data_IF_018553295646
#
_entry.id   IF_018553295646
#
_cell.length_a   1.000
_cell.length_b   1.000
_cell.length_c   1.000
_cell.angle_alpha   90.00
_cell.angle_beta   90.00
_cell.angle_gamma   90.00
#
_symmetry.space_group_name_H-M   'P 1'
#
loop_
_entity.id
_entity.type
_entity.pdbx_description
1 polymer ?
#
# COMPACT_ATOMS: atom_id res chain seq x y z
N UNK A 1 18.15 8.37 -18.68
CA UNK A 1 17.18 10.03 -17.68
C UNK A 1 17.72 10.18 -17.02
N UNK A 2 18.24 11.68 -17.90
CA UNK A 2 18.15 12.60 -16.33
C UNK A 2 17.51 12.81 -15.41
N UNK A 3 17.72 12.43 -13.89
CA UNK A 3 17.36 12.38 -12.92
C UNK A 3 16.55 13.70 -12.51
N UNK A 4 15.07 13.33 -12.77
CA UNK A 4 13.88 14.46 -12.51
C UNK A 4 14.03 14.93 -11.02
N UNK A 5 14.08 16.45 -10.59
CA UNK A 5 14.37 16.59 -9.28
C UNK A 5 13.47 16.50 -8.49
N UNK A 6 13.48 16.63 -7.07
CA UNK A 6 12.02 16.58 -6.22
C UNK A 6 11.89 18.10 -6.47
N UNK A 7 11.96 18.64 -6.96
CA UNK A 7 11.35 20.21 -7.23
C UNK A 7 10.30 19.84 -8.53
N UNK A 8 11.01 18.72 -9.31
CA UNK A 8 10.08 19.18 -10.83
C UNK A 8 8.98 18.16 -10.30
N UNK A 9 9.46 17.32 -9.31
CA UNK A 9 8.20 15.66 -9.58
C UNK A 9 7.59 15.71 -8.69
N UNK A 10 8.10 16.76 -7.37
CA UNK A 10 7.09 16.82 -6.01
C UNK A 10 7.31 18.07 -5.33
N UNK A 11 6.82 19.27 -5.81
CA UNK A 11 7.06 20.66 -5.85
C UNK A 11 6.55 20.84 -4.47
N UNK A 12 5.22 20.53 -3.67
CA UNK A 12 4.73 20.66 -2.75
C UNK A 12 5.91 20.12 -1.50
N UNK A 13 6.17 18.68 -1.80
CA UNK A 13 7.06 18.44 -0.89
C UNK A 13 8.39 19.02 -0.67
N UNK A 14 8.98 19.26 -1.74
CA UNK A 14 9.82 20.14 -1.86
C UNK A 14 10.17 21.38 -1.60
N UNK A 15 8.62 22.52 -1.16
CA UNK A 15 8.59 23.59 -0.97
C UNK A 15 8.77 23.17 0.62
N UNK A 16 8.00 22.36 1.40
CA UNK A 16 8.18 21.98 2.61
C UNK A 16 9.29 21.70 3.21
N UNK A 17 10.07 20.80 2.70
CA UNK A 17 11.23 20.27 2.86
C UNK A 17 12.45 21.35 3.20
N UNK A 18 12.30 22.10 2.26
CA UNK A 18 13.17 23.59 2.54
C UNK A 18 13.09 24.26 3.33
N UNK A 19 11.87 24.80 3.80
CA UNK A 19 11.41 25.16 4.89
C UNK A 19 11.61 24.45 6.16
N UNK A 20 11.55 22.92 6.21
CA UNK A 20 11.83 22.40 7.57
C UNK A 20 13.62 21.81 7.83
N UNK A 21 14.08 23.19 6.63
CA UNK A 21 15.87 22.39 6.60
C UNK A 21 16.19 22.68 8.11
N UNK A 22 16.67 21.41 8.72
CA UNK A 22 17.78 21.84 9.98
C UNK A 22 16.60 20.90 10.69
N UNK A 23 15.18 20.65 10.71
CA UNK A 23 14.32 20.30 11.61
C UNK A 23 14.53 18.61 11.93
N UNK A 24 15.81 17.92 11.67
CA UNK A 24 15.68 16.61 11.49
C UNK A 24 17.08 16.47 11.61
N UNK A 25 17.98 17.79 12.03
CA UNK A 25 19.33 17.57 12.47
C UNK A 25 19.75 17.00 13.80
N UNK A 26 20.48 16.24 13.43
CA UNK A 26 21.06 14.63 14.93
C UNK A 26 19.99 13.93 15.12
N UNK A 27 18.99 13.62 14.22
CA UNK A 27 18.62 12.50 13.73
C UNK A 27 18.51 11.24 12.90
N UNK A 28 18.79 9.93 13.59
CA UNK A 28 18.84 9.15 12.71
C UNK A 28 16.96 8.51 12.36
N UNK A 29 16.72 8.29 11.27
CA UNK A 29 15.78 7.62 11.00
C UNK A 29 15.72 6.67 10.23
N UNK A 30 14.90 5.53 10.89
CA UNK A 30 14.49 4.27 10.02
C UNK A 30 13.59 4.35 8.86
N UNK A 31 13.62 4.60 7.79
CA UNK A 31 13.06 4.48 6.72
C UNK A 31 12.42 3.11 5.92
N UNK A 32 11.07 2.66 6.22
CA UNK A 32 10.38 2.03 5.40
C UNK A 32 10.07 2.07 4.78
N UNK A 33 9.78 1.84 3.82
CA UNK A 33 8.53 2.16 1.87
C UNK A 33 9.21 1.08 0.67
N UNK A 34 8.35 1.39 -0.22
CA UNK A 34 8.45 0.68 -1.32
C UNK A 34 9.55 1.33 -2.00
N UNK A 35 10.06 0.43 -3.41
CA UNK A 35 10.51 0.09 -4.15
C UNK A 35 10.78 1.31 -5.41
N UNK A 36 9.82 2.39 -5.00
CA UNK A 36 8.85 3.34 -6.06
C UNK A 36 9.79 4.21 -5.98
N UNK A 37 9.57 5.37 -6.75
CA UNK A 37 10.11 6.74 -7.20
C UNK A 37 9.72 7.66 -5.89
N UNK A 38 8.30 7.73 -5.59
CA UNK A 38 7.83 8.68 -4.49
C UNK A 38 8.13 8.49 -3.07
N UNK A 39 8.27 7.32 -2.60
CA UNK A 39 9.14 6.97 -1.44
C UNK A 39 10.90 7.38 -1.32
N UNK A 40 11.37 7.20 -2.73
CA UNK A 40 12.71 7.79 -2.79
C UNK A 40 12.71 8.99 -2.62
N UNK A 41 12.24 10.17 -3.32
CA UNK A 41 11.58 11.43 -3.03
C UNK A 41 11.44 11.96 -1.72
N UNK A 42 10.66 11.05 -1.62
CA UNK A 42 10.07 11.54 0.32
C UNK A 42 11.44 11.25 1.35
N UNK A 43 12.35 10.64 1.09
CA UNK A 43 13.76 10.12 1.48
C UNK A 43 14.57 10.92 1.42
N UNK A 44 14.77 11.56 0.37
CA UNK A 44 15.37 12.49 -0.05
C UNK A 44 15.11 13.79 0.49
N UNK A 45 13.53 14.07 0.82
CA UNK A 45 12.77 15.01 1.48
C UNK A 45 13.52 15.44 3.17
N UNK A 46 13.23 14.01 3.49
CA UNK A 46 14.15 13.77 5.15
C UNK A 46 15.61 13.99 4.96
N UNK A 47 16.24 13.75 4.03
CA UNK A 47 17.76 14.05 4.32
C UNK A 47 18.00 15.44 3.75
N UNK A 48 16.64 16.07 3.40
CA UNK A 48 17.55 17.73 3.13
C UNK A 48 16.59 18.77 4.20
N UNK A 49 15.85 18.00 5.38
CA UNK A 49 15.40 18.46 6.34
C UNK A 49 16.43 17.78 7.70
N UNK A 50 17.87 17.51 7.31
CA UNK A 50 18.71 16.87 8.06
C UNK A 50 18.85 15.88 8.42
N UNK A 51 17.97 15.03 8.42
CA UNK A 51 17.92 13.27 8.64
C UNK A 51 19.53 12.16 8.42
N UNK A 52 19.60 11.68 8.54
CA UNK A 52 20.64 10.47 8.77
C UNK A 52 20.05 9.27 8.34
N UNK A 53 19.76 8.74 7.54
CA UNK A 53 18.66 7.70 7.02
C UNK A 53 19.29 5.65 7.03
N UNK A 54 18.56 5.19 7.24
CA UNK A 54 18.54 3.93 6.79
C UNK A 54 17.12 3.43 6.52
N UNK A 55 17.15 2.45 5.57
CA UNK A 55 16.46 1.95 4.67
C UNK A 55 16.09 1.24 4.34
N UNK A 56 14.65 0.18 4.49
CA UNK A 56 14.34 -1.00 3.98
C UNK A 56 13.28 -0.47 2.91
N UNK A 57 13.92 -1.17 1.74
CA UNK A 57 13.05 -1.73 0.98
C UNK A 57 12.01 -2.86 0.99
N UNK A 58 10.59 -2.43 0.43
CA UNK A 58 9.65 -3.33 0.65
C UNK A 58 9.71 -4.27 -0.75
N UNK A 59 9.84 -5.48 -0.58
CA UNK A 59 10.33 -6.38 -1.79
C UNK A 59 8.98 -6.78 -2.42
N UNK A 60 7.86 -6.15 -2.74
CA UNK A 60 6.68 -6.53 -3.72
C UNK A 60 6.75 -7.44 -5.25
N UNK A 61 8.21 -7.09 -5.76
CA UNK A 61 8.68 -7.32 -7.18
C UNK A 61 10.31 -7.18 -7.07
N UNK A 62 10.68 -7.22 -8.57
CA UNK A 62 12.03 -6.98 -8.54
C UNK A 62 12.30 -5.89 -8.44
N UNK A 63 13.45 -5.87 -7.33
CA UNK A 63 14.17 -4.34 -7.51
C UNK A 63 14.34 -3.09 -8.63
N UNK A 64 14.48 -1.91 -8.57
CA UNK A 64 14.48 -1.08 -9.00
C UNK A 64 15.54 -0.61 -8.99
N UNK A 65 16.64 -0.50 -10.12
CA UNK A 65 18.12 -0.06 -9.52
C UNK A 65 18.15 1.23 -9.47
N UNK A 66 17.66 2.04 -10.17
CA UNK A 66 17.41 3.67 -9.59
C UNK A 66 16.84 3.93 -8.74
N UNK A 67 16.03 3.26 -7.75
CA UNK A 67 15.58 3.61 -6.86
C UNK A 67 16.45 3.41 -5.29
N UNK A 68 17.01 2.07 -5.53
CA UNK A 68 17.78 1.65 -5.10
C UNK A 68 18.48 2.06 -4.77
N UNK A 69 19.15 2.94 -5.48
CA UNK A 69 20.35 3.73 -5.97
C UNK A 69 20.28 5.34 -5.37
N UNK A 70 19.15 5.65 -5.30
CA UNK A 70 18.20 6.45 -4.44
C UNK A 70 18.74 6.42 -3.58
N UNK A 71 18.29 5.58 -2.17
CA UNK A 71 18.20 5.33 -1.16
C UNK A 71 19.75 4.82 -0.90
N UNK A 72 20.89 4.52 -1.60
CA UNK A 72 22.18 3.95 -0.99
C UNK A 72 22.67 5.67 -1.21
N UNK A 73 22.44 6.68 -1.65
CA UNK A 73 23.19 7.52 -1.71
C UNK A 73 22.72 8.67 -0.89
N UNK A 74 21.77 8.05 0.53
CA UNK A 74 21.32 8.40 1.32
C UNK A 74 21.56 8.19 2.68
N UNK A 75 22.27 6.80 2.91
CA UNK A 75 22.43 5.73 3.35
C UNK A 75 22.33 4.12 3.28
N UNK A 76 22.51 3.65 4.44
CA UNK A 76 22.53 1.87 4.59
C UNK A 76 21.23 1.62 3.52
N UNK A 77 21.10 0.92 3.46
CA UNK A 77 19.93 0.02 2.49
C UNK A 77 20.25 -1.51 2.64
N UNK A 78 18.79 -1.50 3.07
CA UNK A 78 18.25 -3.20 3.42
C UNK A 78 17.61 -3.19 1.85
N UNK A 79 17.46 -4.00 0.39
CA UNK A 79 17.19 -4.30 -0.26
C UNK A 79 16.85 -5.73 -0.02
N UNK A 80 15.83 -6.77 0.61
CA UNK A 80 15.71 -7.69 0.14
C UNK A 80 14.98 -8.06 -1.11
N UNK A 81 15.38 -9.13 -1.64
CA UNK A 81 14.71 -10.10 -2.74
C UNK A 81 13.06 -10.28 -2.75
N UNK A 82 12.31 -10.06 -3.79
CA UNK A 82 11.22 -10.27 -3.81
C UNK A 82 11.20 -11.69 -3.39
N UNK A 83 10.36 -12.23 -1.84
CA UNK A 83 9.89 -13.67 -1.48
C UNK A 83 9.07 -14.14 -2.29
N UNK A 84 8.86 -15.32 -2.18
CA UNK A 84 7.49 -15.92 -2.25
C UNK A 84 6.54 -15.38 -1.21
N UNK A 85 5.19 -15.09 -1.77
CA UNK A 85 4.53 -14.79 -0.44
C UNK A 85 3.92 -15.39 0.47
N UNK A 86 4.04 -16.23 0.91
CA UNK A 86 4.24 -17.17 2.08
C UNK A 86 5.38 -16.97 2.95
N UNK A 87 7.06 -16.40 2.56
CA UNK A 87 7.60 -16.20 2.93
C UNK A 87 7.84 -14.57 3.67
N UNK A 88 6.98 -14.12 2.53
CA UNK A 88 7.00 -12.14 3.16
C UNK A 88 7.47 -12.35 4.28
N UNK A 89 6.65 -12.63 5.65
CA UNK A 89 6.58 -12.17 7.07
C UNK A 89 8.33 -12.23 7.14
N UNK A 90 8.42 -13.44 7.37
CA UNK A 90 9.41 -13.92 7.34
C UNK A 90 11.09 -12.77 6.60
N UNK A 91 10.93 -13.00 5.59
CA UNK A 91 11.66 -11.80 5.27
C UNK A 91 12.32 -10.44 5.67
N UNK A 92 10.35 -9.71 5.75
CA UNK A 92 10.56 -8.68 6.20
C UNK A 92 10.90 -8.50 7.63
N UNK A 93 10.50 -9.23 8.92
CA UNK A 93 10.96 -10.02 10.06
C UNK A 93 12.59 -9.20 10.03
N UNK A 94 13.29 -10.27 9.39
CA UNK A 94 14.63 -10.20 9.01
C UNK A 94 15.55 -9.18 8.78
N UNK A 95 14.79 -8.51 7.50
CA UNK A 95 15.49 -7.06 7.28
C UNK A 95 14.92 -5.98 7.92
N UNK A 96 13.81 -5.84 8.80
CA UNK A 96 13.53 -4.77 9.66
C UNK A 96 13.98 -5.17 11.08
N UNK A 97 14.34 -5.97 11.47
CA UNK A 97 15.21 -6.55 12.83
C UNK A 97 16.46 -5.95 12.18
N UNK A 98 17.53 -6.28 11.53
CA UNK A 98 18.82 -5.83 10.85
C UNK A 98 18.87 -3.77 10.78
N UNK A 99 17.69 -3.65 10.22
CA UNK A 99 18.04 -2.10 9.93
C UNK A 99 17.41 -1.48 11.44
N UNK A 100 16.77 -1.77 12.33
CA UNK A 100 16.55 -1.68 14.12
C UNK A 100 18.14 -1.59 14.80
N UNK A 101 18.62 -2.48 14.48
CA UNK A 101 19.97 -2.99 14.86
C UNK A 101 20.68 -1.56 14.24
N UNK A 102 21.31 -1.85 13.33
CA UNK A 102 22.08 -0.39 12.38
C UNK A 102 21.55 0.95 13.09
N UNK A 103 20.38 1.00 12.80
CA UNK A 103 19.81 2.66 12.89
C UNK A 103 20.30 2.97 14.64
N UNK A 104 19.61 2.00 15.04
CA UNK A 104 19.85 2.22 16.44
C UNK A 104 21.50 2.51 17.54
N UNK A 105 22.43 1.53 16.82
CA UNK A 105 23.56 1.71 16.73
C UNK A 105 24.63 2.58 16.50
N UNK A 106 23.73 3.23 15.10
CA UNK A 106 24.15 4.61 14.90
C UNK A 106 24.12 5.55 15.29
N UNK A 107 22.66 5.99 15.53
CA UNK A 107 22.41 6.87 16.90
C UNK A 107 22.94 6.74 18.20
N UNK A 108 23.17 5.93 19.07
CA UNK A 108 24.17 5.67 20.03
C UNK A 108 25.21 5.99 19.67
N UNK A 109 26.15 5.79 18.77
CA UNK A 109 27.30 5.77 18.53
C UNK A 109 27.48 7.94 17.74
N UNK A 110 26.41 8.28 17.77
CA UNK A 110 26.38 9.60 17.25
C UNK A 110 25.96 10.47 18.19
N UNK A 111 25.79 9.87 19.75
CA UNK A 111 24.82 10.70 20.73
C UNK A 111 23.49 11.23 20.23
N UNK A 112 23.18 10.43 19.09
CA UNK A 112 21.55 11.16 18.32
C UNK A 112 20.32 10.11 19.11
N UNK A 113 19.13 11.01 18.86
CA UNK A 113 18.11 10.00 18.70
C UNK A 113 17.80 9.66 17.38
N UNK A 114 16.98 8.80 17.02
CA UNK A 114 16.35 8.20 16.08
C UNK A 114 14.71 8.16 15.84
N UNK A 115 14.48 7.48 15.33
CA UNK A 115 12.96 7.23 14.76
C UNK A 115 12.47 6.62 13.83
N UNK A 116 11.12 6.02 13.73
CA UNK A 116 10.81 5.48 12.71
C UNK A 116 9.79 6.17 11.85
N UNK A 117 9.98 6.16 10.38
CA UNK A 117 9.30 6.77 9.54
C UNK A 117 8.93 5.33 8.44
N UNK A 118 7.32 4.82 8.42
CA UNK A 118 7.20 3.61 7.75
C UNK A 118 5.92 3.84 7.13
N UNK A 119 6.25 2.71 5.85
CA UNK A 119 4.61 2.31 4.75
C UNK A 119 4.90 0.86 5.50
N UNK A 120 3.48 0.51 6.36
CA UNK A 120 2.87 -0.78 6.88
C UNK A 120 3.46 -1.09 7.87
N UNK A 121 3.99 -0.34 8.86
CA UNK A 121 3.43 -1.03 10.14
C UNK A 121 4.56 -1.92 10.67
N UNK A 122 5.74 -2.44 10.00
CA UNK A 122 6.57 -3.17 10.51
C UNK A 122 7.55 -3.18 11.53
N UNK A 123 8.24 -2.21 11.87
CA UNK A 123 9.01 -1.82 13.07
C UNK A 123 8.38 -1.49 14.39
N UNK A 124 7.55 -0.71 14.36
CA UNK A 124 6.88 -0.76 15.70
C UNK A 124 6.38 -2.13 16.53
N UNK A 125 5.45 -3.12 15.63
CA UNK A 125 5.23 -4.19 16.15
C UNK A 125 6.71 -5.15 16.48
N UNK A 126 7.92 -5.11 15.71
CA UNK A 126 8.68 -6.05 16.18
C UNK A 126 9.74 -4.98 17.33
N UNK A 127 9.76 -4.02 17.40
CA UNK A 127 10.51 -3.43 18.62
C UNK A 127 9.89 -3.17 20.02
N UNK A 128 8.87 -3.93 20.06
CA UNK A 128 7.61 -4.06 21.04
C UNK A 128 7.79 -5.95 21.47
N UNK A 129 7.77 -6.39 20.71
CA UNK A 129 7.45 -7.73 21.08
C UNK A 129 8.86 -8.91 20.44
N UNK A 130 9.69 -7.99 19.99
CA UNK A 130 10.83 -9.17 20.10
C UNK A 130 11.60 -8.54 20.96
N UNK A 131 12.28 -9.46 22.22
CA UNK A 131 12.67 -9.26 23.50
C UNK A 131 14.37 -8.92 22.85
N UNK A 132 15.00 -9.45 22.05
CA UNK A 132 16.60 -8.71 21.72
C UNK A 132 16.13 -7.26 21.09
N UNK A 133 14.96 -6.85 20.52
CA UNK A 133 14.87 -5.16 20.00
C UNK A 133 14.46 -4.47 21.17
N UNK A 134 13.70 -4.56 21.90
CA UNK A 134 13.16 -3.61 23.33
C UNK A 134 14.17 -3.39 24.18
N UNK A 135 15.18 -3.64 24.39
CA UNK A 135 16.38 -2.59 24.44
C UNK A 135 16.46 -1.30 23.95
N UNK A 136 16.51 -1.05 22.84
CA UNK A 136 16.49 0.05 21.78
C UNK A 136 14.85 1.53 22.18
N UNK A 137 14.09 0.64 22.21
CA UNK A 137 13.06 1.20 22.60
C UNK A 137 12.71 2.87 23.26
N UNK A 138 13.82 2.33 24.49
CA UNK A 138 14.04 4.11 25.21
C UNK A 138 14.94 5.24 24.73
N UNK A 139 15.34 4.94 23.49
CA UNK A 139 15.75 6.16 22.51
C UNK A 139 15.39 6.72 21.40
N UNK A 140 14.23 5.31 20.91
CA UNK A 140 13.57 6.18 19.60
C UNK A 140 12.55 6.95 20.87
N UNK A 141 12.37 8.30 19.28
CA UNK A 141 11.35 9.26 19.20
C UNK A 141 10.46 9.20 19.60
N UNK A 142 9.91 7.83 18.42
CA UNK A 142 9.04 7.49 17.68
C UNK A 142 8.64 7.51 17.02
N UNK A 143 7.56 7.11 15.99
CA UNK A 143 7.18 6.76 14.56
C UNK A 143 6.33 7.34 13.83
N UNK A 144 6.45 7.60 12.92
CA UNK A 144 5.36 7.94 11.62
C UNK A 144 4.68 6.80 11.34
N UNK A 145 3.60 6.72 10.76
CA UNK A 145 2.79 5.76 10.07
C UNK A 145 2.05 5.67 8.55
N UNK A 146 2.11 5.58 7.56
CA UNK A 146 2.13 5.96 6.00
C UNK A 146 0.67 5.40 5.73
N UNK A 147 0.29 4.28 6.45
CA UNK A 147 -1.25 3.18 5.65
C UNK A 147 -2.16 2.94 6.84
N UNK A 148 -2.92 2.56 6.55
CA UNK A 148 -3.81 1.72 7.47
C UNK A 148 -3.72 0.59 7.85
N UNK A 149 -3.08 -0.10 7.31
CA UNK A 149 -2.71 -1.51 7.57
C UNK A 149 -1.34 -1.80 8.83
N UNK A 150 -0.71 -0.68 8.60
CA UNK A 150 0.38 -0.36 9.31
C UNK A 150 -0.14 0.39 10.65
N UNK A 151 -1.26 1.34 10.64
CA UNK A 151 -2.00 1.72 11.78
C UNK A 151 -2.71 0.91 12.59
N UNK A 152 -3.13 -0.22 11.78
CA UNK A 152 -3.38 -1.55 12.64
C UNK A 152 -2.33 -2.27 13.36
N UNK A 153 -1.17 -2.16 12.56
CA UNK A 153 -0.26 -3.23 13.55
C UNK A 153 0.43 -2.66 14.58
N UNK A 154 0.38 -1.15 14.68
CA UNK A 154 0.57 -0.37 16.06
C UNK A 154 -0.36 -0.44 16.88
N UNK A 155 -1.96 -1.06 16.44
CA UNK A 155 -3.17 -1.30 17.32
C UNK A 155 -2.97 -2.39 17.96
N UNK A 156 -2.74 -3.79 16.86
CA UNK A 156 -3.18 -5.06 17.39
C UNK A 156 -2.31 -6.33 17.00
N UNK A 157 -1.60 -6.88 17.81
CA UNK A 157 -1.24 -7.73 17.89
C UNK A 157 -1.29 -8.58 16.09
N UNK A 158 -2.21 -9.17 16.14
CA UNK A 158 -3.27 -9.94 15.27
C UNK A 158 -3.85 -9.12 14.07
N UNK A 159 -3.35 -9.14 12.58
CA UNK A 159 -3.60 -8.51 12.04
C UNK A 159 -4.41 -8.73 10.25
N UNK A 160 -3.69 -9.89 10.27
CA UNK A 160 -3.94 -10.83 8.90
C UNK A 160 -5.10 -11.78 9.06
N UNK A 161 -6.13 -11.79 10.14
CA UNK A 161 -7.18 -12.07 10.64
C UNK A 161 -8.17 -11.51 10.00
N UNK A 162 -9.74 -12.02 9.90
CA UNK A 162 -10.61 -11.24 9.60
C UNK A 162 -10.91 -10.15 10.40
N UNK A 163 -10.91 -9.86 11.82
CA UNK A 163 -11.03 -9.21 12.92
C UNK A 163 -9.45 -8.65 13.42
N UNK A 164 -9.29 -7.27 13.66
CA UNK A 164 -8.19 -7.28 14.53
C UNK A 164 -7.82 -8.02 15.82
N UNK A 165 -7.14 -8.47 15.93
CA UNK A 165 -7.06 -9.33 17.82
C UNK A 165 -6.92 -8.13 18.94
N UNK A 166 -5.80 -8.50 19.49
CA UNK A 166 -5.63 -8.27 20.84
C UNK A 166 -5.02 -6.86 20.66
N UNK A 167 -5.61 -5.93 21.46
CA UNK A 167 -4.82 -4.35 21.33
C UNK A 167 -3.72 -4.58 21.68
N UNK A 168 -2.56 -3.60 21.34
CA UNK A 168 -1.54 -3.30 21.72
C UNK A 168 -1.17 -2.19 22.42
N UNK A 169 -0.47 -1.90 23.65
CA UNK A 169 0.25 -0.67 24.32
C UNK A 169 1.24 -0.33 23.82
N UNK A 170 1.49 0.68 23.22
CA UNK A 170 2.43 1.34 22.86
C UNK A 170 3.40 1.94 23.75
N UNK A 171 4.78 1.64 24.38
CA UNK A 171 5.84 2.12 25.07
C UNK A 171 6.49 3.63 24.57
N UNK A 172 6.20 4.28 22.96
CA UNK A 172 6.58 5.34 22.18
C UNK A 172 5.25 5.66 21.99
N UNK A 173 5.40 6.86 21.44
CA UNK A 173 4.24 7.93 20.67
C UNK A 173 4.28 7.46 19.02
N UNK A 174 3.27 7.69 18.49
CA UNK A 174 3.27 7.34 17.03
C UNK A 174 1.95 8.53 16.79
N UNK A 175 2.30 8.65 15.55
CA UNK A 175 1.69 9.71 14.29
C UNK A 175 1.24 8.83 13.60
N UNK A 176 0.12 9.02 13.10
CA UNK A 176 -0.32 8.41 11.39
C UNK A 176 -1.25 9.28 10.21
N UNK A 177 -1.18 9.57 9.40
CA UNK A 177 -1.60 9.96 8.17
C UNK A 177 -2.59 8.98 7.24
N UNK A 178 -2.84 7.93 7.64
CA UNK A 178 -3.16 6.60 7.14
C UNK A 178 -4.77 7.26 6.51
N UNK A 179 -5.43 7.81 7.97
CA UNK A 179 -7.12 8.00 8.11
C UNK A 179 -7.31 9.94 7.66
N UNK A 180 -6.28 10.46 7.41
CA UNK A 180 -6.05 12.05 7.55
C UNK A 180 -7.30 12.10 6.10
N UNK A 181 -8.19 13.60 5.85
CA UNK A 181 -9.20 13.49 4.69
C UNK A 181 -8.10 14.13 3.74
N UNK A 182 -6.92 14.46 3.25
CA UNK A 182 -6.68 14.43 2.24
C UNK A 182 -6.05 13.44 1.98
N UNK A 183 -5.38 12.35 2.31
CA UNK A 183 -5.03 10.98 1.90
C UNK A 183 -6.57 10.05 1.40
N UNK A 184 -7.49 10.33 2.34
CA UNK A 184 -8.91 9.28 1.75
C UNK A 184 -9.64 9.49 0.98
N UNK A 185 -9.39 11.28 0.60
CA UNK A 185 -10.31 11.51 -0.54
C UNK A 185 -9.58 11.77 -2.09
N UNK A 186 -8.08 12.10 -1.88
CA UNK A 186 -7.00 12.19 -2.79
C UNK A 186 -6.69 10.89 -3.49
N UNK A 187 -5.85 10.13 -2.71
CA UNK A 187 -4.87 8.98 -2.72
C UNK A 187 -5.49 8.29 -3.66
N UNK A 188 -6.66 7.56 -3.53
CA UNK A 188 -7.48 6.36 -4.09
C UNK A 188 -7.87 6.24 -5.59
N UNK A 189 -7.96 7.16 -5.91
CA UNK A 189 -8.27 6.91 -7.27
C UNK A 189 -7.19 7.26 -8.24
N UNK A 190 -6.13 8.16 -7.60
CA UNK A 190 -5.21 7.46 -8.56
C UNK A 190 -4.02 6.38 -8.05
N UNK A 191 -4.06 5.70 -7.36
CA UNK A 191 -4.03 4.10 -6.66
C UNK A 191 -5.02 3.53 -7.64
N UNK A 192 -6.02 3.87 -7.60
CA UNK A 192 -7.20 2.80 -8.52
C UNK A 192 -6.79 2.74 -10.01
N UNK A 193 -6.79 3.83 -10.73
CA UNK A 193 -6.20 4.63 -11.80
C UNK A 193 -4.55 3.28 -12.47
N UNK A 194 -3.83 3.79 -11.34
CA UNK A 194 -2.54 2.60 -11.80
C UNK A 194 -2.78 1.28 -11.80
N UNK A 195 -3.03 1.20 -10.55
CA UNK A 195 -3.80 -0.55 -10.30
C UNK A 195 -4.41 -0.97 -11.38
N UNK A 196 -5.08 -0.13 -12.04
CA UNK A 196 -6.02 -1.31 -13.26
C UNK A 196 -5.07 -0.83 -14.65
N UNK A 197 -4.56 0.21 -14.70
CA UNK A 197 -3.18 0.29 -15.42
C UNK A 197 -2.61 -0.85 -15.91
N UNK A 198 -2.09 -0.99 -14.69
CA UNK A 198 -0.67 -2.01 -14.53
C UNK A 198 -1.32 -3.29 -14.36
N UNK A 199 -2.66 -3.52 -14.49
CA UNK A 199 -3.48 -5.30 -14.81
C UNK A 199 -3.89 -5.51 -16.22
N UNK A 200 -3.80 -4.04 -17.12
CA UNK A 200 -4.29 -4.11 -17.74
C UNK A 200 -2.60 -3.90 -18.83
N UNK A 201 -1.93 -3.52 -18.86
CA UNK A 201 -0.41 -4.60 -19.39
C UNK A 201 0.04 -5.37 -18.74
N UNK A 202 -0.50 -6.15 -17.72
CA UNK A 202 -0.24 -7.55 -17.78
C UNK A 202 -1.10 -8.19 -18.41
N UNK A 203 -2.35 -8.02 -18.45
CA UNK A 203 -2.74 -8.78 -19.43
C UNK A 203 -3.00 -8.61 -20.48
N UNK A 204 -1.83 -7.39 -21.48
CA UNK A 204 -1.63 -7.59 -22.87
C UNK A 204 -0.45 -8.36 -22.78
N UNK A 205 0.23 -8.67 -22.46
CA UNK A 205 1.37 -9.49 -22.23
C UNK A 205 1.00 -11.09 -22.54
N UNK A 206 -0.32 -11.04 -22.02
CA UNK A 206 -0.92 -12.90 -22.32
C UNK A 206 -1.69 -12.44 -23.35
N UNK A 207 -1.88 -11.24 -24.38
CA UNK A 207 -3.19 -10.97 -25.31
C UNK A 207 -4.56 -10.92 -24.63
N UNK A 208 -4.76 -10.50 -23.84
CA UNK A 208 -6.17 -11.00 -23.11
C UNK A 208 -6.31 -9.50 -23.35
N UNK A 209 -7.84 -9.21 -23.19
CA UNK A 209 -8.84 -8.08 -23.23
C UNK A 209 -9.74 -7.79 -22.24
N UNK A 210 -10.04 -7.56 -21.43
CA UNK A 210 -11.11 -6.99 -20.45
C UNK A 210 -12.72 -6.12 -20.51
N UNK A 211 -12.43 -5.23 -21.62
CA UNK A 211 -13.84 -4.58 -22.31
C UNK A 211 -14.72 -5.72 -22.38
N UNK A 212 -16.19 -5.28 -21.65
CA UNK A 212 -16.96 -6.11 -22.52
C UNK A 212 -17.30 -7.48 -21.49
N UNK A 213 -16.39 -7.89 -20.41
CA UNK A 213 -16.54 -9.17 -20.10
C UNK A 213 -16.05 -9.01 -18.29
N UNK A 214 -17.24 -9.84 -18.06
CA UNK A 214 -17.11 -10.08 -16.68
C UNK A 214 -15.98 -10.22 -15.55
N UNK A 215 -16.10 -9.11 -15.09
CA UNK A 215 -14.85 -9.06 -13.96
C UNK A 215 -15.88 -8.84 -12.34
N UNK A 216 -14.85 -8.96 -11.48
CA UNK A 216 -15.44 -8.96 -9.83
C UNK A 216 -14.14 -7.97 -9.07
N UNK A 217 -15.13 -7.49 -7.99
CA UNK A 217 -13.82 -7.15 -6.98
C UNK A 217 -14.28 -7.11 -5.54
N UNK A 218 -13.25 -7.97 -5.23
CA UNK A 218 -13.53 -8.34 -4.04
C UNK A 218 -13.16 -7.29 -2.80
N UNK A 219 -13.77 -6.90 -2.28
CA UNK A 219 -13.97 -5.37 -1.10
C UNK A 219 -14.41 -4.13 -1.80
N UNK A 220 -15.23 -3.56 -1.42
CA UNK A 220 -16.02 -2.01 -1.39
C UNK A 220 -15.39 -1.49 -0.65
N UNK A 221 -14.60 -0.87 -0.06
CA UNK A 221 -13.90 0.21 0.86
C UNK A 221 -13.24 0.63 -0.47
N UNK A 222 -12.54 1.98 0.07
CA UNK A 222 -12.12 3.32 -0.45
C UNK A 222 -11.33 2.53 -2.46
N UNK A 223 -10.64 1.90 -1.68
CA UNK A 223 -9.92 1.67 -3.13
C UNK A 223 -10.69 0.51 -3.80
N UNK A 224 -10.94 -0.18 -3.52
CA UNK A 224 -12.21 -1.25 -4.34
C UNK A 224 -13.45 -0.69 -5.00
N UNK A 225 -14.43 0.43 -4.12
CA UNK A 225 -15.15 1.26 -5.32
C UNK A 225 -14.24 2.07 -6.11
N UNK A 226 -12.87 2.73 -5.72
CA UNK A 226 -12.43 3.18 -6.84
C UNK A 226 -11.91 2.47 -8.45
N UNK A 227 -11.32 1.57 -8.00
CA UNK A 227 -11.40 0.57 -8.65
C UNK A 227 -12.43 -0.39 -9.55
N UNK A 228 -13.41 -0.44 -9.03
CA UNK A 228 -15.08 -0.81 -9.76
C UNK A 228 -15.11 0.12 -10.59
N UNK A 229 -15.05 1.76 -10.14
CA UNK A 229 -15.55 2.27 -11.18
C UNK A 229 -14.40 2.96 -12.09
N UNK A 230 -13.31 2.72 -11.47
CA UNK A 230 -12.15 2.63 -13.08
C UNK A 230 -12.36 1.36 -14.27
N UNK A 231 -12.41 0.43 -13.78
CA UNK A 231 -12.90 -0.94 -14.63
C UNK A 231 -14.45 -0.87 -15.51
N UNK A 232 -15.18 0.01 -14.90
CA UNK A 232 -16.51 0.10 -14.93
C UNK A 232 -16.47 1.33 -16.50
N UNK A 233 -15.64 2.52 -15.89
CA UNK A 233 -15.13 3.61 -16.93
C UNK A 233 -14.90 2.77 -18.35
N UNK A 234 -13.87 1.88 -18.17
CA UNK A 234 -13.09 1.06 -19.54
C UNK A 234 -14.10 -0.02 -19.91
N UNK A 235 -15.52 -0.27 -19.44
CA UNK A 235 -16.41 -0.81 -20.42
C UNK A 235 -16.59 -2.12 -19.43
N UNK A 236 -16.02 -2.34 -18.67
CA UNK A 236 -16.24 -4.23 -17.93
C UNK A 236 -17.39 -3.80 -17.24
N UNK A 237 -18.11 -5.11 -17.64
CA UNK A 237 -18.79 -5.85 -16.40
C UNK A 237 -18.65 -6.06 -15.20
N UNK A 238 -18.87 -5.09 -14.20
CA UNK A 238 -18.18 -5.10 -12.66
C UNK A 238 -18.93 -5.48 -11.84
N UNK A 239 -18.77 -7.01 -11.31
CA UNK A 239 -19.39 -7.17 -9.74
C UNK A 239 -18.77 -7.25 -8.40
N UNK A 240 -19.48 -6.69 -8.00
CA UNK A 240 -18.63 -6.44 -6.12
C UNK A 240 -18.88 -7.71 -5.34
N UNK A 241 -17.80 -8.09 -4.69
CA UNK A 241 -17.93 -9.03 -3.37
C UNK A 241 -17.76 -8.24 -2.18
N UNK A 242 -18.43 -8.42 -1.57
CA UNK A 242 -18.70 -7.62 0.15
C UNK A 242 -19.22 -7.86 0.87
N UNK A 243 -18.81 -8.31 2.01
CA UNK A 243 -19.62 -8.54 2.80
C UNK A 243 -20.62 -8.44 3.71
N UNK A 244 -21.01 -6.64 3.93
CA UNK A 244 -21.39 -5.82 3.99
C UNK A 244 -22.42 -5.23 3.42
N UNK A 245 -22.33 -5.74 2.01
CA UNK A 245 -23.54 -5.37 1.39
C UNK A 245 -23.66 -3.86 0.67
N UNK A 246 -22.65 -3.37 0.58
CA UNK A 246 -23.06 -1.26 0.22
C UNK A 246 -23.62 -1.08 -0.67
N UNK A 247 -24.30 -0.26 -0.74
CA UNK A 247 -24.79 0.42 -1.91
C UNK A 247 -23.97 0.30 -3.52
N UNK A 248 -24.19 0.17 -4.48
CA UNK A 248 -23.36 0.03 -5.29
C UNK A 248 -24.03 1.16 -6.78
N UNK A 249 -22.83 2.02 -7.18
CA UNK A 249 -22.87 2.65 -7.69
C UNK A 249 -23.98 1.88 -9.53
N UNK A 250 -24.92 3.00 -10.18
CA UNK A 250 -25.22 2.08 -11.34
C UNK A 250 -24.39 1.37 -12.66
N UNK A 251 -25.09 0.07 -12.70
CA UNK A 251 -24.31 -1.00 -13.62
C UNK A 251 -23.86 -1.55 -13.18
N UNK A 252 -23.08 -1.87 -11.86
CA UNK A 252 -22.55 -3.03 -11.06
C UNK A 252 -23.49 -4.00 -10.11
N UNK A 253 -23.03 -5.13 -9.92
CA UNK A 253 -24.06 -6.04 -9.32
C UNK A 253 -23.39 -6.55 -7.98
N UNK A 254 -24.09 -6.32 -6.98
CA UNK A 254 -22.97 -7.20 -5.89
C UNK A 254 -23.34 -9.08 -6.00
N UNK A 255 -22.42 -9.69 -5.34
CA UNK A 255 -22.57 -10.85 -5.82
C UNK A 255 -21.66 -12.03 -4.67
N UNK A 256 -22.02 -13.08 -4.57
CA UNK A 256 -21.20 -13.87 -3.38
C UNK A 256 -19.67 -14.93 -4.02
N UNK A 257 -18.82 -15.47 -3.60
CA UNK A 257 -18.11 -16.25 -3.90
C UNK A 257 -18.08 -17.14 -5.12
N UNK A 258 -19.51 -17.57 -4.96
CA UNK A 258 -19.24 -18.81 -5.74
C UNK A 258 -20.52 -17.92 -7.06
N UNK A 259 -21.20 -17.10 -6.81
CA UNK A 259 -21.21 -16.32 -8.44
C UNK A 259 -20.45 -15.73 -8.89
N UNK A 260 -19.25 -15.37 -8.63
CA UNK A 260 -18.16 -15.47 -9.51
C UNK A 260 -17.53 -15.76 -10.75
N UNK A 261 -17.69 -17.43 -10.11
CA UNK A 261 -17.46 -18.24 -10.90
C UNK A 261 -18.82 -18.74 -12.11
N UNK A 262 -19.63 -18.52 -11.60
CA UNK A 262 -20.86 -18.96 -12.67
C UNK A 262 -21.13 -18.02 -13.47
N UNK A 263 -20.72 -16.43 -13.13
CA UNK A 263 -20.76 -15.85 -14.20
C UNK A 263 -19.78 -15.98 -15.43
N UNK A 264 -18.34 -16.38 -15.48
CA UNK A 264 -17.29 -16.49 -16.33
C UNK A 264 -16.80 -16.02 -15.79
N UNK A 265 -16.34 -14.98 -14.90
CA UNK A 265 -15.34 -13.77 -14.26
C UNK A 265 -14.03 -14.02 -14.97
N UNK A 266 -13.72 -13.30 -15.93
CA UNK A 266 -12.06 -13.26 -16.50
C UNK A 266 -11.00 -12.90 -15.20
N UNK A 267 -11.65 -11.74 -14.34
CA UNK A 267 -10.39 -11.13 -13.35
C UNK A 267 -11.30 -10.77 -12.25
N UNK A 268 -10.59 -11.06 -11.21
CA UNK A 268 -11.13 -11.02 -9.84
C UNK A 268 -9.50 -10.05 -9.04
N UNK A 269 -10.39 -8.56 -8.94
CA UNK A 269 -9.41 -8.20 -8.08
C UNK A 269 -9.79 -8.08 -6.82
N UNK A 270 -8.82 -8.11 -5.84
CA UNK A 270 -9.02 -8.22 -4.31
C UNK A 270 -8.37 -6.52 -3.54
N UNK A 271 -9.19 -6.22 -3.12
CA UNK A 271 -8.79 -4.88 -2.57
C UNK A 271 -9.61 -4.91 -1.02
N UNK A 272 -9.61 -5.79 -0.42
CA UNK A 272 -10.48 -6.25 0.95
C UNK A 272 -9.19 -5.73 2.22
N UNK A 273 -8.02 -6.00 1.84
CA UNK A 273 -6.66 -5.54 3.03
C UNK A 273 -6.76 -6.92 3.67
N UNK A 274 -7.20 -7.90 3.66
CA UNK A 274 -7.53 -9.14 4.45
C UNK A 274 -7.07 -10.30 3.47
N UNK A 275 -7.35 -11.64 4.08
CA UNK A 275 -7.36 -12.92 3.57
C UNK A 275 -8.57 -13.25 2.94
N UNK A 276 -9.45 -12.55 2.44
CA UNK A 276 -10.74 -12.99 2.49
C UNK A 276 -11.53 -13.83 0.49
N UNK A 277 -10.14 -13.95 -0.20
CA UNK A 277 -10.24 -14.85 -1.02
C UNK A 277 -10.39 -16.78 -0.80
N UNK A 278 -11.30 -16.98 -0.74
CA UNK A 278 -11.61 -18.60 -0.25
C UNK A 278 -11.27 -19.68 -1.59
N UNK A 279 -10.55 -20.42 -0.98
CA UNK A 279 -9.91 -21.49 -1.83
C UNK A 279 -10.86 -22.36 -2.36
N UNK A 280 -12.15 -22.48 -2.06
CA UNK A 280 -13.27 -22.96 -2.66
C UNK A 280 -14.01 -22.64 -4.01
N UNK A 281 -13.36 -21.02 -4.33
CA UNK A 281 -12.96 -20.26 -5.84
C UNK A 281 -12.12 -21.49 -6.67
N UNK A 282 -11.44 -21.71 -6.26
CA UNK A 282 -10.81 -23.26 -7.28
C UNK A 282 -11.84 -23.92 -8.03
N UNK A 283 -12.15 -24.84 -6.77
CA UNK A 283 -13.39 -25.49 -6.87
C UNK A 283 -14.69 -25.07 -7.60
N UNK A 284 -14.69 -23.77 -7.71
CA UNK A 284 -16.16 -23.15 -8.59
C UNK A 284 -15.63 -22.65 -9.87
N UNK A 285 -14.67 -22.55 -9.88
CA UNK A 285 -13.93 -22.03 -11.52
C UNK A 285 -13.45 -23.75 -12.16
N UNK A 286 -13.03 -24.38 -11.54
CA UNK A 286 -12.89 -25.79 -12.34
C UNK A 286 -13.66 -26.54 -12.14
N UNK A 287 -14.92 -26.48 -11.72
CA UNK A 287 -16.45 -26.52 -12.35
C UNK A 287 -16.93 -26.54 -13.33
N UNK A 288 -16.52 -24.97 -14.16
CA UNK A 288 -17.16 -24.04 -14.86
C UNK A 288 -16.38 -24.66 -16.41
N UNK A 289 -16.97 -23.46 -17.54
CA UNK A 289 -16.53 -24.02 -18.84
C UNK A 289 -15.48 -22.94 -19.00
N UNK A 290 -14.73 -21.72 -18.18
CA UNK A 290 -14.04 -20.99 -18.80
C UNK A 290 -12.43 -21.65 -18.23
N UNK A 291 -11.70 -21.62 -19.41
CA UNK A 291 -10.16 -22.04 -19.28
C UNK A 291 -9.22 -20.86 -18.46
N UNK A 292 -9.49 -20.09 -18.53
CA UNK A 292 -8.27 -18.61 -17.59
C UNK A 292 -9.48 -17.89 -17.09
N UNK A 293 -8.84 -17.91 -15.61
CA UNK A 293 -9.26 -16.73 -14.77
C UNK A 293 -7.97 -15.68 -14.10
N UNK A 294 -7.96 -14.41 -14.33
CA UNK A 294 -6.52 -14.03 -13.60
C UNK A 294 -7.45 -13.34 -12.47
N UNK A 295 -6.14 -13.28 -11.29
CA UNK A 295 -6.25 -12.75 -9.94
C UNK A 295 -5.38 -11.60 -9.84
N UNK A 296 -5.66 -10.43 -9.39
CA UNK A 296 -4.79 -9.24 -9.45
C UNK A 296 -5.28 -8.78 -7.50
N UNK A 297 -4.24 -8.49 -6.96
CA UNK A 297 -4.22 -7.60 -5.97
C UNK A 297 -3.67 -6.65 -5.78
N UNK A 298 -4.68 -5.32 -4.91
CA UNK A 298 -4.52 -4.14 -4.98
C UNK A 298 -4.38 -3.78 -3.64
N UNK A 299 -4.00 -4.84 -2.46
CA UNK A 299 -3.42 -4.61 -0.85
C UNK A 299 -2.28 -5.18 -0.76
N UNK A 300 -1.85 -4.00 0.29
CA UNK A 300 -0.51 -4.72 1.07
C UNK A 300 -0.06 -5.62 0.99
N UNK A 301 1.02 -6.55 0.48
CA UNK A 301 1.60 -8.02 1.04
C UNK A 301 0.62 -9.29 -0.24
N UNK A 302 0.59 -10.13 -0.04
CA UNK A 302 -0.48 -11.14 -0.81
C UNK A 302 -1.06 -11.34 -0.09
N UNK A 303 -2.12 -10.36 0.79
CA UNK A 303 -2.68 -10.86 2.04
C UNK A 303 -4.38 -11.44 1.25
N UNK A 304 -5.09 -10.83 0.21
CA UNK A 304 -5.80 -11.23 -0.57
C UNK A 304 -5.92 -12.43 -0.72
N UNK A 305 -4.81 -13.07 -1.45
CA UNK A 305 -4.87 -14.38 -1.98
C UNK A 305 -4.02 -15.69 -1.00
N UNK A 306 -3.48 -14.99 0.01
CA UNK A 306 -2.71 -15.84 0.82
C UNK A 306 -3.12 -17.70 0.70
N UNK A 307 -4.33 -17.09 1.46
CA UNK A 307 -5.26 -18.76 1.69
C UNK A 307 -5.06 -19.36 0.40
N UNK A 308 -5.44 -19.05 -0.54
CA UNK A 308 -5.89 -19.16 -1.58
C UNK A 308 -4.18 -20.14 -2.34
N UNK A 309 -3.10 -19.16 -1.77
CA UNK A 309 -1.61 -20.03 -2.22
C UNK A 309 -1.56 -21.03 -1.65
N UNK A 310 -1.72 -20.62 -0.04
CA UNK A 310 -1.50 -21.89 0.96
C UNK A 310 -2.01 -23.16 0.39
N UNK A 311 -3.49 -22.90 -0.26
CA UNK A 311 -3.86 -23.99 -0.38
C UNK A 311 -3.44 -24.47 -2.37
N UNK A 312 -3.40 -24.19 -3.11
CA UNK A 312 -2.32 -24.47 -4.00
C UNK A 312 -1.16 -25.13 -3.86
N UNK A 313 -0.36 -24.80 -2.78
CA UNK A 313 1.11 -24.76 -2.83
C UNK A 313 0.67 -26.48 -1.79
N UNK A 314 -0.49 -26.86 -1.24
CA UNK A 314 -0.81 -28.20 -0.93
C UNK A 314 -1.49 -28.94 -1.59
N UNK A 315 -0.68 -30.18 -2.02
CA UNK A 315 -0.85 -31.25 -2.66
C UNK A 315 -2.62 -31.97 -2.14
N UNK A 316 -2.51 -31.87 -1.01
CA UNK A 316 -3.93 -32.47 -0.20
C UNK A 316 -5.20 -31.98 -0.42
N UNK A 317 -5.15 -30.77 -0.33
CA UNK A 317 -5.71 -29.08 -0.65
C UNK A 317 -6.76 -29.17 -1.99
N UNK A 318 -5.76 -29.45 -2.92
CA UNK A 318 -5.91 -29.55 -4.33
C UNK A 318 -6.73 -30.75 -4.45
N UNK A 319 -6.38 -32.03 -4.03
CA UNK A 319 -7.26 -33.24 -4.34
C UNK A 319 -8.50 -33.48 -3.63
N UNK A 320 -8.86 -32.64 -2.14
CA UNK A 320 -10.23 -32.09 -2.08
C UNK A 320 -10.74 -31.15 -2.76
N UNK A 321 -10.42 -30.05 -3.17
CA UNK A 321 -11.07 -28.86 -4.22
C UNK A 321 -11.45 -29.39 -5.50
N UNK A 322 -11.01 -30.55 -6.09
CA UNK A 322 -10.97 -31.40 -7.05
C UNK A 322 -12.16 -31.92 -7.66
N UNK A 323 -13.14 -31.17 -8.37
CA UNK A 323 -14.41 -31.56 -9.01
C UNK A 323 -14.60 -32.66 -9.57
N UNK A 324 -13.66 -33.53 -9.85
CA UNK A 324 -13.42 -34.55 -11.19
C UNK A 324 -12.02 -35.12 -10.32
N UNK A 325 -11.83 -37.13 -10.05
CA UNK A 325 -10.86 -37.54 -10.05
C UNK A 325 -9.89 -37.43 -11.27
N UNK A 326 -8.08 -37.33 -10.73
CA UNK A 326 -7.21 -37.46 -11.49
C UNK A 326 -7.21 -35.87 -11.93
N UNK A 327 -7.44 -34.73 -11.70
CA UNK A 327 -6.72 -33.49 -11.65
C UNK A 327 -5.52 -33.34 -11.07
N UNK A 328 -4.51 -32.79 -12.11
CA UNK A 328 -3.04 -32.79 -12.18
C UNK A 328 -2.89 -31.10 -11.80
N UNK A 329 -2.13 -30.47 -10.72
CA UNK A 329 -1.92 -29.13 -10.78
C UNK A 329 -0.43 -29.28 -11.55
N UNK A 330 -0.41 -27.86 -12.24
CA UNK A 330 1.56 -27.80 -12.78
C UNK A 330 1.65 -26.22 -12.23
N UNK A 331 2.76 -25.90 -11.47
CA UNK A 331 3.00 -24.55 -11.22
C UNK A 331 4.39 -24.23 -12.34
N UNK A 332 3.78 -22.82 -12.82
CA UNK A 332 5.19 -22.11 -13.63
C UNK A 332 5.25 -20.99 -13.28
N UNK A 333 6.77 -20.32 -13.32
CA UNK A 333 6.61 -18.54 -13.47
C UNK A 333 5.93 -18.24 -14.69
N UNK A 334 4.98 -17.00 -14.84
CA UNK A 334 5.03 -16.11 -15.88
C UNK A 334 5.59 -14.63 -16.22
N UNK A 335 5.42 -14.06 -17.11
CA UNK A 335 5.79 -12.80 -17.14
C UNK A 335 4.51 -11.78 -16.02
N UNK A 336 3.51 -12.20 -16.17
CA UNK A 336 2.85 -11.41 -16.03
C UNK A 336 2.79 -11.84 -14.26
N UNK A 337 3.62 -12.70 -13.45
CA UNK A 337 3.02 -13.92 -12.42
C UNK A 337 3.28 -15.16 -12.47
N UNK A 338 2.62 -15.78 -11.12
CA UNK A 338 2.65 -17.19 -10.84
C UNK A 338 1.39 -17.92 -12.07
N UNK A 339 1.95 -18.77 -12.47
CA UNK A 339 0.45 -19.73 -13.29
C UNK A 339 0.00 -21.24 -12.57
N UNK A 340 -0.83 -21.34 -12.53
CA UNK A 340 -1.41 -22.88 -12.10
C UNK A 340 -2.48 -23.44 -13.20
N UNK A 341 -1.45 -24.19 -13.48
CA UNK A 341 -2.66 -25.19 -14.06
C UNK A 341 -3.23 -26.90 -14.12
N UNK A 342 -4.16 -26.42 -14.14
CA UNK A 342 -5.05 -27.78 -14.39
C UNK A 342 -5.27 -28.45 -15.31
N UNK A 343 -5.35 -30.25 -15.04
CA UNK A 343 -5.28 -30.70 -16.12
C UNK A 343 -6.22 -32.18 -16.01
N UNK A 344 -6.99 -32.64 -16.19
CA UNK A 344 -7.99 -34.05 -16.16
C UNK A 344 -8.18 -34.77 -17.17
N UNK A 345 -8.01 -35.84 -17.20
CA UNK A 345 -8.43 -36.90 -18.30
C UNK A 345 -9.89 -35.96 -18.99
N UNK A 346 -11.12 -36.21 -18.21
CA UNK A 346 -12.24 -35.44 -18.84
C UNK A 346 -12.08 -33.96 -19.41
N UNK A 347 -11.03 -33.38 -19.47
CA UNK A 347 -11.35 -32.13 -20.34
C UNK A 347 -10.21 -31.82 -21.41
N UNK A 348 -10.97 -31.62 -22.32
CA UNK A 348 -10.23 -31.36 -23.84
C UNK A 348 -8.99 -30.18 -23.69
N UNK A 349 -8.90 -29.52 -22.90
CA UNK A 349 -7.95 -28.62 -22.68
C UNK A 349 -7.63 -28.54 -21.41
N UNK A 350 -6.30 -27.79 -20.89
CA UNK A 350 -6.05 -26.93 -19.57
C UNK A 350 -6.87 -26.38 -18.99
N UNK A 351 -6.81 -26.12 -18.21
CA UNK A 351 -7.32 -24.64 -17.57
C UNK A 351 -6.51 -24.29 -16.30
N UNK A 352 -6.57 -22.72 -16.27
CA UNK A 352 -5.03 -21.60 -15.72
C UNK A 352 -5.59 -21.07 -14.87
N UNK A 353 -5.00 -20.61 -13.78
CA UNK A 353 -5.52 -19.28 -12.59
C UNK A 353 -4.33 -18.91 -12.86
N UNK A 354 -4.27 -17.67 -13.43
CA UNK A 354 -3.19 -16.49 -13.33
C UNK A 354 -3.14 -15.57 -12.00
N UNK A 355 -1.92 -15.60 -11.15
CA UNK A 355 -1.77 -14.65 -10.34
C UNK A 355 -1.01 -13.51 -10.73
N UNK A 356 -1.34 -12.31 -11.15
CA UNK A 356 -1.03 -11.18 -11.46
C UNK A 356 0.22 -10.78 -10.26
N UNK A 357 1.51 -10.52 -10.60
CA UNK A 357 2.44 -9.88 -9.76
C UNK A 357 2.47 -11.05 -8.64
N UNK A 358 2.67 -12.60 -8.62
CA UNK A 358 2.80 -13.74 -7.54
C UNK A 358 1.79 -13.64 -6.39
N UNK A 359 0.41 -12.67 -6.57
CA UNK A 359 -0.75 -12.41 -5.59
C UNK A 359 0.11 -11.20 -4.84
N UNK A 360 1.09 -10.51 -5.18
CA UNK A 360 1.64 -9.15 -4.40
C UNK A 360 0.49 -8.05 -5.06
N UNK A 361 0.66 -6.70 -4.46
CA UNK A 361 -0.03 -5.56 -5.33
C UNK A 361 0.83 -5.24 -6.41
N UNK A 362 -0.17 -5.23 -7.30
CA UNK A 362 0.38 -5.18 -9.16
C UNK A 362 0.84 -4.16 -9.34
N UNK A 363 0.43 -3.02 -8.58
CA UNK A 363 0.84 -1.49 -9.10
C UNK A 363 2.51 -1.55 -8.60
N UNK A 364 3.38 -2.73 -8.10
CA UNK A 364 4.63 -2.01 -7.47
C UNK A 364 5.53 -3.16 -8.29
N UNK A 365 4.62 -4.23 -8.68
CA UNK A 365 5.06 -5.32 -9.40
C UNK A 365 6.07 -5.35 -10.32
N UNK A 366 6.14 -4.43 -11.52
CA UNK A 366 6.74 -4.37 -12.48
C UNK A 366 8.01 -3.60 -12.54
N UNK A 367 9.22 -3.75 -13.35
CA UNK A 367 10.22 -2.98 -12.61
C UNK A 367 9.86 -1.31 -13.21
N UNK A 368 9.38 -1.13 -14.40
CA UNK A 368 8.99 -0.37 -14.75
C UNK A 368 7.65 1.09 -14.37
N UNK A 369 6.87 0.26 -13.30
CA UNK A 369 5.74 0.91 -12.54
C UNK A 369 6.30 1.48 -11.24
N UNK A 370 6.02 2.70 -11.40
CA UNK A 370 6.68 3.59 -9.87
C UNK A 370 5.24 3.68 -9.25
N UNK A 371 4.85 2.66 -8.82
CA UNK A 371 3.04 2.76 -8.71
C UNK A 371 2.30 4.42 -9.26
N UNK A 372 1.14 5.37 -8.14
CA UNK A 372 1.04 6.35 -9.00
C UNK A 372 2.03 7.07 -9.03
N UNK A 373 1.79 8.53 -9.99
CA UNK A 373 2.80 9.24 -10.29
C UNK A 373 3.14 10.40 -9.46
N UNK A 374 4.66 10.49 -9.16
CA UNK A 374 5.10 11.19 -8.14
C UNK A 374 3.82 12.70 -7.80
N UNK A 375 3.52 13.06 -9.22
CA UNK A 375 2.71 14.63 -9.25
C UNK A 375 1.24 14.30 -8.34
N UNK A 376 0.79 12.88 -8.43
CA UNK A 376 -0.48 12.94 -8.08
C UNK A 376 -0.17 12.34 -6.33
N UNK A 377 1.15 11.52 -5.77
CA UNK A 377 1.27 11.37 -4.53
C UNK A 377 1.81 12.58 -4.38
N UNK A 378 2.79 13.27 -4.63
CA UNK A 378 2.64 14.59 -3.76
C UNK A 378 2.22 15.13 -2.24
N UNK A 379 0.78 15.77 -2.24
CA UNK A 379 0.14 16.30 -1.44
C UNK A 379 0.55 14.93 -0.67
N UNK A 380 0.32 13.48 -0.98
CA UNK A 380 0.35 12.51 0.61
C UNK A 380 1.12 12.37 0.97
N UNK A 381 2.62 12.36 -0.13
CA UNK A 381 4.19 12.26 0.67
C UNK A 381 4.51 13.32 1.82
N UNK A 382 4.26 14.49 0.95
CA UNK A 382 4.08 15.76 2.08
C UNK A 382 3.94 16.09 3.37
N UNK A 383 2.25 15.11 3.62
CA UNK A 383 1.94 14.67 4.58
C UNK A 383 2.80 13.68 5.48
N UNK A 384 3.65 13.00 5.16
CA UNK A 384 4.15 11.68 6.00
C UNK A 384 5.50 12.60 5.91
N UNK A 385 6.09 13.41 4.82
CA UNK A 385 7.53 14.16 5.56
C UNK A 385 6.98 15.40 6.80
N UNK A 386 5.66 16.03 7.30
CA UNK A 386 5.80 16.98 7.88
C UNK A 386 4.94 16.41 8.99
N UNK A 387 4.64 15.07 8.88
CA UNK A 387 4.21 14.20 10.33
C UNK A 387 5.65 14.27 10.88
N UNK A 388 6.91 13.39 9.96
CA UNK A 388 7.93 13.28 10.23
C UNK A 388 8.93 14.39 10.46
N UNK A 389 8.89 15.42 10.15
CA UNK A 389 9.50 16.41 10.63
C UNK A 389 8.83 17.21 11.64
N UNK A 390 7.69 17.39 11.96
CA UNK A 390 7.38 18.11 13.38
C UNK A 390 7.84 16.94 15.12
N UNK A 391 7.66 15.50 14.41
CA UNK A 391 7.78 14.65 15.86
C UNK A 391 8.55 15.25 16.82
N UNK A 392 9.78 15.42 15.96
CA UNK A 392 11.21 15.61 16.86
C UNK A 392 10.70 16.52 18.33
N UNK A 393 10.19 17.97 17.62
CA UNK A 393 9.76 18.86 18.67
C UNK A 393 8.62 18.56 19.34
N UNK A 394 7.78 17.62 19.31
CA UNK A 394 6.74 17.43 19.70
C UNK A 394 6.50 15.71 20.31
N UNK A 395 7.39 15.40 20.15
CA UNK A 395 7.11 13.54 21.38
C UNK A 395 7.16 14.04 22.06
N UNK A 396 7.48 14.82 22.99
CA UNK A 396 7.44 15.07 24.66
C UNK A 396 5.98 15.06 24.80
N UNK A 397 5.43 15.76 23.97
CA UNK A 397 3.81 15.97 24.40
C UNK A 397 3.07 15.13 24.30
N UNK A 398 2.92 13.92 23.56
CA UNK A 398 2.40 12.57 23.19
C UNK A 398 2.58 11.82 23.75
N UNK A 399 0.81 11.38 24.14
CA UNK A 399 1.31 10.31 25.10
C UNK A 399 1.20 9.04 24.24
N UNK A 400 1.77 7.62 24.89
CA UNK A 400 2.14 6.54 24.49
C UNK A 400 0.92 5.77 23.86
N UNK A 401 0.96 6.34 22.68
CA UNK A 401 -0.37 5.58 21.66
C UNK A 401 -0.06 6.37 20.45
N UNK A 402 -1.00 5.44 19.14
CA UNK A 402 -1.45 6.08 17.79
C UNK A 402 -2.27 7.01 18.10
N UNK A 403 -1.69 8.63 17.36
CA UNK A 403 -2.27 9.50 16.86
C UNK A 403 -3.24 9.86 15.92
N UNK A 404 -3.73 10.44 15.46
CA UNK A 404 -4.25 10.91 14.04
C UNK A 404 -3.72 12.41 14.08
N UNK A 405 -3.80 12.91 12.84
CA UNK A 405 -3.62 13.96 12.52
C UNK A 405 -4.49 15.19 13.20
N UNK A 406 -6.11 14.69 13.43
CA UNK A 406 -6.99 15.30 14.09
C UNK A 406 -6.27 15.37 15.88
N UNK A 407 -5.95 14.11 16.16
CA UNK A 407 -5.34 14.18 17.79
C UNK A 407 -4.02 15.52 17.69
N UNK A 408 -3.21 15.18 16.70
CA UNK A 408 -2.23 16.46 16.59
C UNK A 408 -2.74 17.60 16.53
N UNK A 409 -3.83 18.45 15.95
CA UNK A 409 -4.48 19.53 15.58
C UNK A 409 -4.85 20.26 17.32
N UNK A 410 -5.81 19.48 18.08
CA UNK A 410 -5.70 19.52 19.42
C UNK A 410 -4.34 19.93 20.05
N UNK A 411 -3.28 19.90 19.48
CA UNK A 411 -2.20 20.09 20.87
C UNK A 411 -2.03 21.89 20.68
N UNK A 412 -1.27 22.44 21.64
CA UNK A 412 -1.05 23.58 21.59
C UNK A 412 0.20 23.87 21.40
N UNK A 413 0.29 24.97 20.80
CA UNK A 413 1.66 25.15 20.44
C UNK A 413 2.38 24.73 19.44
N UNK A 414 1.52 23.95 18.21
CA UNK A 414 2.06 23.09 17.39
C UNK A 414 3.33 23.52 16.22
N UNK A 415 4.16 22.31 16.91
CA UNK A 415 5.72 22.84 15.86
C UNK A 415 5.14 23.49 14.37
N UNK A 416 5.93 24.33 13.66
CA UNK A 416 5.71 24.98 12.04
C UNK A 416 5.34 23.94 10.89
N UNK A 417 6.07 22.52 10.91
CA UNK A 417 6.07 21.39 10.31
C UNK A 417 4.67 20.98 10.40
N UNK A 418 4.49 21.04 11.53
CA UNK A 418 2.64 20.38 12.34
C UNK A 418 1.38 20.99 12.00
N UNK A 419 1.94 22.52 11.68
CA UNK A 419 0.78 23.54 11.47
C UNK A 419 0.26 23.63 10.36
N UNK A 420 1.55 22.73 9.06
CA UNK A 420 1.42 22.68 7.66
C UNK A 420 0.53 21.46 7.49
N UNK A 421 0.84 20.65 8.87
CA UNK A 421 0.27 19.24 8.09
C UNK A 421 -1.35 19.08 9.09
N UNK A 422 -1.79 20.10 9.30
CA UNK A 422 -3.27 20.38 10.19
C UNK A 422 -3.65 21.17 8.35
N UNK A 423 -2.86 21.96 7.85
CA UNK A 423 -3.49 22.78 6.83
C UNK A 423 -3.53 21.97 5.35
N UNK A 424 -4.48 20.70 5.65
CA UNK A 424 -4.74 19.57 4.32
C UNK A 424 -4.75 20.31 3.32
N UNK A 425 -6.33 21.21 3.42
CA UNK A 425 -6.71 21.82 1.90
C UNK A 425 -5.82 23.12 1.75
N UNK A 426 -5.29 24.04 2.11
CA UNK A 426 -4.25 24.34 1.70
C UNK A 426 -2.72 24.09 0.87
N UNK A 427 -2.18 22.81 1.25
CA UNK A 427 -1.37 21.80 0.30
C UNK A 427 -2.19 21.37 -1.01
N UNK A 428 -3.32 20.94 -0.46
CA UNK A 428 -3.82 20.45 -1.83
C UNK A 428 -4.32 21.58 -3.17
N UNK A 429 -4.62 23.13 -2.18
CA UNK A 429 -4.71 24.10 -3.03
C UNK A 429 -3.48 24.85 -3.91
N UNK A 430 -2.09 24.43 -3.19
CA UNK A 430 -0.94 24.86 -3.42
C UNK A 430 -0.79 23.40 -5.21
N UNK A 431 -0.73 22.60 -4.52
CA UNK A 431 -0.31 21.23 -5.89
C UNK A 431 -1.81 21.78 -6.71
N UNK A 432 -2.41 21.74 -6.56
CA UNK A 432 -4.01 22.08 -8.05
C UNK A 432 -3.38 23.56 -8.54
N UNK A 433 -3.01 24.77 -7.75
CA UNK A 433 -2.18 25.90 -8.38
C UNK A 433 -1.42 25.40 -9.49
N UNK A 434 -0.24 24.55 -8.84
CA UNK A 434 1.06 24.15 -9.59
C UNK A 434 0.59 23.43 -10.90
N UNK A 435 -0.57 22.73 -10.69
CA UNK A 435 -0.53 21.66 -11.95
C UNK A 435 -1.62 22.34 -12.81
N UNK A 436 -2.51 23.58 -12.54
CA UNK A 436 -3.26 24.28 -13.31
C UNK A 436 -4.97 23.89 -13.45
N UNK A 437 -4.98 23.04 -12.42
CA UNK A 437 -6.19 22.55 -11.94
C UNK A 437 -7.24 23.81 -11.18
N UNK A 438 -8.49 23.72 -11.25
CA UNK A 438 -9.33 24.93 -10.50
C UNK A 438 -9.09 23.98 -9.33
N UNK A 439 -8.74 24.70 -8.13
CA UNK A 439 -8.67 24.36 -6.59
C UNK A 439 -10.40 24.20 -5.93
N UNK A 440 -10.93 24.99 -6.57
CA UNK A 440 -12.50 25.03 -6.11
C UNK A 440 -13.77 23.30 -6.49
N UNK A 441 -13.27 23.35 -7.94
CA UNK A 441 -14.13 22.50 -8.50
C UNK A 441 -13.41 21.03 -7.79
N UNK A 442 -12.26 21.15 -7.95
CA UNK A 442 -11.05 19.50 -7.41
C UNK A 442 -11.81 19.29 -5.96
N UNK A 443 -11.45 20.00 -4.95
CA UNK A 443 -11.53 19.69 -3.75
C UNK A 443 -13.19 19.39 -3.56
N UNK A 444 -14.01 19.70 -3.78
CA UNK A 444 -15.75 19.39 -4.17
C UNK A 444 -15.83 18.15 -4.59
N UNK A 445 -14.74 17.94 -5.72
CA UNK A 445 -15.07 16.49 -6.50
C UNK A 445 -14.48 15.58 -5.63
N UNK A 446 -13.76 15.73 -4.72
CA UNK A 446 -12.89 14.50 -4.02
C UNK A 446 -13.80 14.53 -2.40
N UNK A 447 -14.26 15.75 -2.04
CA UNK A 447 -15.25 15.73 -0.86
C UNK A 447 -14.54 16.15 0.07
N UNK A 448 -13.57 16.89 0.16
CA UNK A 448 -13.13 17.68 1.15
C UNK A 448 -13.66 18.98 1.22
N UNK A 449 -14.37 19.67 0.40
CA UNK A 449 -15.13 20.21 0.91
C UNK A 449 -16.86 19.80 1.31
N UNK A 450 -17.80 20.44 1.71
CA UNK A 450 -19.39 20.69 1.47
C UNK A 450 -19.54 20.91 -0.32
N UNK A 451 -20.29 20.51 -0.84
CA UNK A 451 -20.76 21.33 -2.23
C UNK A 451 -21.43 22.22 -1.53
N UNK A 452 -21.99 22.88 -0.82
CA UNK A 452 -22.81 24.22 -0.03
C UNK A 452 -21.37 25.36 -0.25
N UNK A 453 -20.34 24.74 -0.07
CA UNK A 453 -19.16 26.13 0.43
C UNK A 453 -18.66 26.34 -0.92
N UNK A 454 -18.83 25.57 -1.66
CA UNK A 454 -18.66 26.21 -3.42
C UNK A 454 -19.27 26.81 -3.90
N UNK A 455 -20.68 26.99 -3.99
CA UNK A 455 -21.89 27.83 -4.12
C UNK A 455 -21.51 29.30 -3.93
N UNK A 456 -21.00 29.84 -2.64
CA UNK A 456 -20.76 30.74 -2.30
C UNK A 456 -19.69 31.21 -2.44
N UNK A 457 -18.26 30.71 -3.43
CA UNK A 457 -17.23 31.27 -3.75
C UNK A 457 -17.40 31.74 -5.36
N UNK A 458 -18.61 31.26 -6.46
CA UNK A 458 -18.62 31.15 -7.43
C UNK A 458 -19.46 32.66 -7.65
N UNK A 459 -20.03 33.06 -6.50
CA UNK A 459 -20.99 34.63 -6.72
C UNK A 459 -19.73 35.55 -5.90
#
# INVERSE_FOLDING_TARGET
MTAATMAQTMPVLDGHARRCAGTLAGVEVLFIGHGICDAAVTAHALAAAGARLVSVVIPYGPAKPEVVDAYQRLGPVIAPPAPHPLRFAQVMRAAVTEAIHLVATQARTADARWMIVEDGGYAVPLLHDTPELRPYLPSCLGAVEHTSRGAWNYQYAEVDGPVPGTPRTLELPAVTISGCALKTCHEGAFVAETTVDEILLALREDHVFVRHLPVAVAGYGRIGAAIAAELAARGCQVAVIDPRRPQLADGMTLVDWRQVAERGTVLLVGATGTAATPPELVSAFLARGRRRMYLASASSKAVEFSHLIAALESPSVIEALAPAPGIRLTRSPGPAGRRYQFTAPAWPQARELVMLADGYPVLFHRAASHGATNAAMDPVMTLLFLAAAGLPAAAHRLGHRLHTVADVADLPDLPAPWRALIEQEGLLRTWCVLHGIDAGDYLARIGLRAPEEVAAWRG
#
